data_IF_271463206203
#
_entry.id   IF_271463206203
#
_cell.length_a   1.000
_cell.length_b   1.000
_cell.length_c   1.000
_cell.angle_alpha   90.00
_cell.angle_beta   90.00
_cell.angle_gamma   90.00
#
_symmetry.space_group_name_H-M   'P 1'
#
loop_
_entity.id
_entity.type
_entity.pdbx_description
1 polymer ?
#
# COMPACT_ATOMS: atom_id res chain seq x y z
N UNK A 1 -17.83 3.47 -4.87
CA UNK A 1 -18.25 4.82 -4.77
C UNK A 1 -18.78 5.88 -3.34
N UNK A 2 -20.02 5.20 -3.36
CA UNK A 2 -20.67 6.04 -2.02
C UNK A 2 -19.63 6.24 -0.45
N UNK A 3 -18.89 4.98 -0.69
CA UNK A 3 -18.09 5.12 0.73
C UNK A 3 -17.21 5.85 0.54
N UNK A 4 -16.42 6.16 -0.22
CA UNK A 4 -15.49 6.96 -0.38
C UNK A 4 -15.84 8.48 -1.42
N UNK A 5 -17.14 8.70 -0.88
CA UNK A 5 -18.01 9.87 -1.64
C UNK A 5 -17.42 10.28 -3.00
N UNK A 6 -17.37 9.12 -3.75
CA UNK A 6 -17.47 9.07 -5.42
C UNK A 6 -18.61 9.61 -6.09
N UNK A 7 -18.44 11.07 -6.20
CA UNK A 7 -19.75 11.27 -6.84
C UNK A 7 -20.06 11.26 -8.15
N UNK A 8 -18.55 11.29 -9.02
CA UNK A 8 -18.25 11.44 -10.69
C UNK A 8 -18.23 9.96 -10.91
N UNK A 9 -18.26 9.16 -10.04
CA UNK A 9 -17.97 7.45 -10.88
C UNK A 9 -18.99 7.00 -12.27
N UNK A 10 -20.12 7.36 -12.13
CA UNK A 10 -21.23 7.12 -12.92
C UNK A 10 -21.05 7.76 -14.08
N UNK A 11 -20.44 9.04 -14.30
CA UNK A 11 -20.30 9.75 -15.35
C UNK A 11 -19.13 9.74 -16.43
N UNK A 12 -17.93 8.97 -15.04
CA UNK A 12 -17.19 8.84 -15.69
C UNK A 12 -17.09 6.94 -16.69
N UNK A 13 -18.05 6.31 -16.02
CA UNK A 13 -18.64 5.20 -16.71
C UNK A 13 -19.40 5.39 -18.14
N UNK A 14 -20.16 6.28 -18.16
CA UNK A 14 -20.87 6.83 -19.31
C UNK A 14 -20.22 6.76 -20.26
N UNK A 15 -18.93 7.72 -20.08
CA UNK A 15 -17.94 8.22 -20.98
C UNK A 15 -17.21 7.35 -21.73
N UNK A 16 -16.90 6.05 -21.52
CA UNK A 16 -16.06 5.20 -21.56
C UNK A 16 -14.32 5.24 -21.25
N UNK A 17 -14.68 5.85 -20.39
CA UNK A 17 -12.69 6.33 -20.30
C UNK A 17 -12.22 5.63 -18.69
N UNK A 18 -12.43 4.77 -18.43
CA UNK A 18 -11.57 4.35 -17.42
C UNK A 18 -10.97 3.08 -17.40
N UNK A 19 -10.06 3.63 -16.99
CA UNK A 19 -8.89 2.30 -16.62
C UNK A 19 -9.74 1.83 -15.50
N UNK A 20 -9.61 0.67 -15.38
CA UNK A 20 -9.92 -0.49 -14.15
C UNK A 20 -8.87 -0.16 -12.58
N UNK A 21 -9.53 1.21 -12.12
CA UNK A 21 -8.61 1.65 -10.73
C UNK A 21 -9.27 0.62 -9.19
N UNK A 22 -8.76 -0.31 -9.25
CA UNK A 22 -9.15 -1.91 -8.35
C UNK A 22 -8.54 -0.96 -7.23
N UNK A 23 -9.41 -0.92 -5.97
CA UNK A 23 -8.63 -0.52 -4.98
C UNK A 23 -9.76 -1.29 -3.91
N UNK A 24 -8.76 -1.41 -2.74
CA UNK A 24 -9.41 -2.10 -1.66
C UNK A 24 -10.65 -1.48 -1.20
N UNK A 25 -11.65 -2.13 -1.04
CA UNK A 25 -13.33 -1.82 -0.22
C UNK A 25 -13.13 -1.09 0.89
N UNK A 26 -12.09 -1.47 1.90
CA UNK A 26 -11.70 -0.87 3.23
C UNK A 26 -11.00 0.69 3.15
N UNK A 27 -10.62 1.39 4.03
CA UNK A 27 -10.16 2.25 4.11
C UNK A 27 -9.65 1.77 5.33
N UNK A 28 -8.13 2.03 5.44
CA UNK A 28 -6.75 1.79 6.66
C UNK A 28 -6.84 3.43 7.51
N UNK A 29 -6.71 3.06 8.64
CA UNK A 29 -6.24 4.09 9.98
C UNK A 29 -4.91 3.52 10.19
N UNK A 30 -4.00 2.27 10.46
CA UNK A 30 -3.09 1.62 11.20
C UNK A 30 -2.44 0.70 10.56
N UNK A 31 -1.60 0.59 10.70
CA UNK A 31 -0.49 -0.70 9.84
C UNK A 31 0.61 -0.97 10.71
N UNK A 32 0.24 -2.78 11.17
CA UNK A 32 1.52 -2.95 12.19
C UNK A 32 2.12 -4.10 11.32
N UNK A 33 3.10 -4.16 11.14
CA UNK A 33 4.33 -5.52 10.74
C UNK A 33 5.03 -6.35 12.15
N UNK A 34 4.90 -7.77 12.29
CA UNK A 34 5.48 -8.35 13.26
C UNK A 34 6.20 -9.70 12.55
N UNK A 35 6.94 -9.96 13.81
CA UNK A 35 7.68 -11.11 13.18
C UNK A 35 8.04 -12.47 13.96
N UNK A 36 7.26 -13.44 13.84
CA UNK A 36 7.46 -14.46 14.71
C UNK A 36 8.88 -15.07 15.18
N UNK A 37 9.97 -14.69 14.83
CA UNK A 37 11.06 -14.93 14.99
C UNK A 37 11.86 -13.62 15.28
N UNK A 38 12.93 -13.68 16.01
CA UNK A 38 13.64 -12.63 16.65
C UNK A 38 14.75 -12.10 15.37
N UNK A 39 14.52 -10.67 14.98
CA UNK A 39 15.02 -10.12 14.44
C UNK A 39 15.98 -9.55 14.43
N UNK A 40 16.46 -8.94 15.56
CA UNK A 40 17.37 -8.14 16.17
C UNK A 40 17.79 -8.19 17.62
N UNK A 41 18.63 -8.01 18.45
CA UNK A 41 18.13 -7.30 19.88
C UNK A 41 17.59 -6.63 20.43
N UNK A 42 17.02 -5.29 19.74
CA UNK A 42 15.99 -4.80 19.56
C UNK A 42 14.89 -5.07 19.38
N UNK A 43 14.55 -6.35 18.26
CA UNK A 43 13.30 -6.37 17.72
C UNK A 43 13.32 -7.85 17.62
N UNK A 44 12.61 -8.62 19.29
CA UNK A 44 12.44 -9.87 19.47
C UNK A 44 11.28 -10.28 18.78
N UNK A 45 11.05 -11.72 19.03
CA UNK A 45 9.54 -12.05 17.60
C UNK A 45 8.41 -11.44 18.81
N UNK A 46 7.15 -10.93 18.24
CA UNK A 46 6.33 -10.94 18.38
C UNK A 46 6.37 -8.69 18.40
N UNK A 47 7.40 -8.35 18.23
CA UNK A 47 7.75 -6.73 18.31
C UNK A 47 7.27 -6.34 17.35
N UNK A 48 7.25 -5.07 17.08
CA UNK A 48 6.82 -3.99 15.62
C UNK A 48 8.43 -4.30 15.27
N UNK A 49 7.75 -4.12 13.58
CA UNK A 49 9.07 -4.13 12.70
C UNK A 49 9.47 -2.82 12.49
N UNK A 50 8.89 -1.58 12.58
CA UNK A 50 8.39 -0.47 12.27
C UNK A 50 9.45 0.36 11.86
N UNK A 51 10.68 0.13 12.47
CA UNK A 51 12.00 1.23 11.93
C UNK A 51 12.66 0.19 10.78
N UNK A 52 12.73 -0.89 11.17
CA UNK A 52 13.74 -1.61 10.10
C UNK A 52 12.80 -2.23 8.59
N UNK A 53 11.49 -1.67 8.28
CA UNK A 53 10.85 -1.53 7.36
C UNK A 53 10.30 -0.12 7.05
N UNK A 54 9.87 -0.57 5.30
CA UNK A 54 9.54 0.86 5.04
C UNK A 54 8.49 0.42 4.02
N UNK A 55 6.99 0.67 3.88
CA UNK A 55 5.62 0.27 3.32
C UNK A 55 5.89 1.33 2.39
N UNK A 56 5.34 0.83 1.19
CA UNK A 56 5.14 1.50 -0.61
C UNK A 56 3.48 1.45 -0.41
N UNK A 57 2.79 2.41 -0.74
CA UNK A 57 1.47 2.21 -1.17
C UNK A 57 0.87 2.87 -2.57
N UNK A 58 0.34 2.85 -2.97
CA UNK A 58 -0.57 3.82 -4.09
C UNK A 58 -1.83 4.08 -4.04
N UNK A 59 -2.21 5.13 -3.52
CA UNK A 59 -3.63 5.62 -3.30
C UNK A 59 -4.01 6.46 -4.96
N UNK A 60 -5.43 6.17 -5.19
CA UNK A 60 -6.26 6.60 -6.22
C UNK A 60 -7.17 7.63 -5.69
N UNK A 61 -6.65 7.86 -4.55
CA UNK A 61 -8.26 9.06 -3.42
C UNK A 61 -8.27 10.35 -4.19
N UNK A 62 -6.92 10.80 -4.84
CA UNK A 62 -6.68 12.37 -5.26
C UNK A 62 -6.82 12.07 -6.66
N UNK A 63 -7.23 11.24 -7.28
CA UNK A 63 -7.40 11.12 -8.64
C UNK A 63 -9.30 11.70 -8.50
N UNK A 64 -9.63 10.51 -7.57
CA UNK A 64 -10.97 10.10 -7.43
C UNK A 64 -11.91 11.89 -6.75
N UNK A 65 -11.32 12.08 -5.83
CA UNK A 65 -11.47 13.11 -5.47
C UNK A 65 -11.49 14.71 -6.33
N UNK A 66 -10.67 15.03 -7.34
CA UNK A 66 -10.71 15.43 -8.46
C UNK A 66 -11.30 15.21 -9.58
N UNK A 67 -12.33 14.61 -9.38
CA UNK A 67 -13.26 14.05 -10.58
C UNK A 67 -12.98 13.37 -11.56
N UNK A 68 -11.90 12.63 -11.38
CA UNK A 68 -11.25 11.52 -12.50
C UNK A 68 -10.54 12.80 -13.84
N UNK A 69 -9.97 13.64 -12.81
CA UNK A 69 -9.34 14.73 -14.28
C UNK A 69 -7.94 13.51 -14.53
N UNK A 70 -8.25 13.73 -16.03
CA UNK A 70 -6.86 13.25 -16.44
C UNK A 70 -6.12 14.27 -17.39
N UNK A 71 -6.60 15.75 -17.91
CA UNK A 71 -6.20 16.35 -17.87
C UNK A 71 -5.97 16.62 -19.93
N UNK A 72 -5.16 17.34 -20.19
CA UNK A 72 -5.07 17.24 -21.94
C UNK A 72 -4.88 15.90 -22.55
N UNK A 73 -3.68 15.32 -21.98
CA UNK A 73 -3.03 13.96 -22.30
C UNK A 73 -3.18 12.96 -21.71
N UNK A 74 -4.76 12.52 -21.94
CA UNK A 74 -5.44 11.21 -20.96
C UNK A 74 -4.92 9.84 -21.44
N UNK A 75 -4.15 9.68 -22.29
CA UNK A 75 -3.46 8.49 -22.86
C UNK A 75 -2.18 8.53 -22.22
N UNK A 76 -1.39 9.20 -21.96
CA UNK A 76 -0.28 8.76 -21.91
C UNK A 76 -0.44 9.16 -19.83
N UNK A 77 -1.64 9.93 -19.37
CA UNK A 77 -1.99 10.00 -17.99
C UNK A 77 -1.91 8.09 -17.75
N UNK A 78 -3.26 7.70 -18.34
CA UNK A 78 -2.97 6.36 -18.09
C UNK A 78 -2.58 5.58 -18.06
N UNK A 79 -1.33 5.45 -19.20
CA UNK A 79 -0.20 4.48 -18.97
C UNK A 79 0.67 4.83 -18.46
N UNK A 80 0.86 5.55 -17.62
CA UNK A 80 2.37 6.18 -16.76
C UNK A 80 1.44 6.26 -15.05
N UNK A 81 0.11 5.79 -14.99
CA UNK A 81 -0.21 5.75 -13.86
C UNK A 81 -0.30 6.65 -12.98
N UNK A 82 -0.12 7.98 -13.74
CA UNK A 82 -0.58 9.65 -13.22
C UNK A 82 -1.21 9.37 -12.31
N UNK A 83 -2.61 8.74 -12.18
CA UNK A 83 -3.87 8.80 -11.31
C UNK A 83 -3.07 8.05 -9.71
N UNK A 84 -2.17 7.49 -9.83
CA UNK A 84 -1.98 6.88 -8.65
C UNK A 84 -0.72 7.95 -7.89
N UNK A 85 -0.97 8.14 -6.72
CA UNK A 85 -0.01 8.63 -5.85
C UNK A 85 0.75 7.84 -4.66
N UNK A 86 2.19 7.65 -5.07
CA UNK A 86 2.59 6.87 -4.35
C UNK A 86 2.89 7.01 -2.92
N UNK A 87 3.01 6.56 -1.75
CA UNK A 87 3.35 7.15 -0.72
C UNK A 87 4.64 5.88 -0.09
N UNK A 88 5.55 6.32 0.78
CA UNK A 88 6.43 5.53 1.16
C UNK A 88 6.88 5.59 2.22
N UNK A 89 6.62 4.95 3.63
CA UNK A 89 6.93 5.70 4.82
C UNK A 89 6.75 4.22 5.72
N UNK A 90 7.68 4.79 6.74
CA UNK A 90 7.51 3.69 8.53
C UNK A 90 5.64 3.83 8.48
N UNK A 91 5.52 2.03 9.09
CA UNK A 91 4.01 1.73 9.01
C UNK A 91 3.20 2.87 10.60
N UNK A 92 4.13 3.44 11.34
CA UNK A 92 3.78 4.27 12.19
C UNK A 92 3.47 5.64 11.78
N UNK A 93 4.05 5.96 10.37
CA UNK A 93 3.91 7.35 9.56
C UNK A 93 2.73 7.33 8.85
N UNK A 94 2.11 6.37 8.64
CA UNK A 94 1.28 6.13 7.29
C UNK A 94 -0.05 6.76 8.30
N UNK A 95 -1.02 7.58 8.03
CA UNK A 95 -2.05 8.14 8.20
C UNK A 95 -3.37 7.31 7.71
N UNK A 96 -4.42 7.86 7.80
CA UNK A 96 -5.84 7.70 7.55
C UNK A 96 -5.61 8.48 5.82
N UNK A 97 -5.53 9.15 5.91
CA UNK A 97 -5.31 9.75 4.48
C UNK A 97 -4.25 9.35 3.50
N UNK A 98 -3.53 9.02 3.40
CA UNK A 98 -2.17 8.17 3.16
C UNK A 98 -3.11 6.34 2.55
N UNK A 99 -3.81 5.84 3.75
CA UNK A 99 -4.20 4.46 3.25
C UNK A 99 -6.00 4.63 2.61
N UNK A 100 -6.34 6.02 2.24
CA UNK A 100 -7.51 5.81 1.31
C UNK A 100 -7.22 5.68 0.26
N UNK A 101 -8.20 4.59 -0.17
CA UNK A 101 -8.20 3.62 -1.56
C UNK A 101 -6.90 3.53 -2.13
N UNK A 102 -6.52 2.83 -1.52
CA UNK A 102 -4.99 1.82 -1.44
C UNK A 102 -5.52 0.80 -3.06
N UNK A 103 -4.44 1.06 -3.57
CA UNK A 103 -4.97 0.37 -5.18
C UNK A 103 -4.06 -1.05 -4.80
N UNK A 104 -4.58 -1.93 -5.59
CA UNK A 104 -4.50 -3.14 -5.46
C UNK A 104 -4.16 -3.44 -6.88
N UNK A 105 -2.87 -4.03 -7.15
CA UNK A 105 -3.28 -5.31 -8.65
C UNK A 105 -2.74 -6.51 -8.90
N UNK A 106 -3.48 -6.99 -9.10
CA UNK A 106 -3.20 -8.64 -9.64
C UNK A 106 -1.90 -9.02 -10.46
N UNK A 107 -2.27 -8.59 -11.91
CA UNK A 107 -1.90 -8.68 -12.69
C UNK A 107 -0.89 -7.86 -13.18
N UNK A 108 -0.29 -6.19 -12.74
CA UNK A 108 0.77 -6.13 -12.66
C UNK A 108 2.22 -6.18 -12.70
N UNK A 109 2.53 -6.30 -13.84
CA UNK A 109 4.01 -7.10 -13.78
C UNK A 109 4.85 -5.71 -13.38
N UNK A 110 4.95 -5.13 -13.85
CA UNK A 110 5.37 -3.42 -13.08
C UNK A 110 5.91 -3.27 -11.73
N UNK A 111 7.50 -3.07 -11.41
CA UNK A 111 7.54 -2.68 -10.16
C UNK A 111 6.96 -1.56 -9.48
N UNK A 112 6.91 -0.13 -10.37
CA UNK A 112 6.42 0.57 -9.97
C UNK A 112 4.85 0.79 -9.51
N UNK A 113 3.91 -0.25 -10.13
CA UNK A 113 2.75 -0.13 -9.43
C UNK A 113 2.42 -1.31 -8.24
N UNK A 114 3.13 -1.97 -8.18
CA UNK A 114 2.76 -2.99 -6.71
C UNK A 114 2.50 -2.25 -5.77
N UNK A 115 1.14 -3.04 -5.13
CA UNK A 115 0.91 -1.71 -3.95
C UNK A 115 -0.04 -3.19 -3.29
N UNK A 116 -0.21 -3.06 -1.84
CA UNK A 116 1.18 -2.33 -0.88
C UNK A 116 2.15 -3.24 -1.25
N UNK A 117 3.50 -2.99 -0.92
CA UNK A 117 4.83 -3.65 -1.13
C UNK A 117 5.65 -3.24 0.35
N UNK A 118 5.92 -3.99 0.70
CA UNK A 118 6.93 -3.78 1.90
C UNK A 118 8.23 -4.42 1.73
N UNK A 119 9.11 -2.87 1.93
CA UNK A 119 10.74 -2.58 1.87
C UNK A 119 11.43 -2.97 3.02
N UNK A 120 12.12 -3.68 3.56
CA UNK A 120 12.91 -3.94 4.55
C UNK A 120 14.35 -2.22 3.84
N UNK A 121 14.41 -1.95 5.18
CA UNK A 121 15.72 -1.22 5.48
C UNK A 121 16.94 -1.88 6.11
N UNK A 122 16.60 -2.43 6.84
CA UNK A 122 17.83 -3.66 7.34
C UNK A 122 17.36 -5.19 7.30
N UNK A 123 18.37 -5.64 7.01
CA UNK A 123 17.94 -7.48 7.13
C UNK A 123 18.47 -7.67 8.87
N UNK A 124 17.81 -8.89 9.14
CA UNK A 124 17.83 -9.36 10.29
C UNK A 124 19.21 -10.33 10.43
N UNK A 125 19.55 -10.23 11.78
CA UNK A 125 20.87 -10.14 12.16
C UNK A 125 20.80 -11.62 13.22
N UNK A 126 19.74 -11.88 13.66
CA UNK A 126 19.77 -13.39 14.39
C UNK A 126 19.22 -14.28 13.64
N UNK A 127 17.69 -14.38 13.34
CA UNK A 127 16.98 -15.20 13.00
C UNK A 127 17.31 -14.90 10.89
N UNK A 128 16.98 -16.42 10.46
CA UNK A 128 16.72 -15.92 9.29
C UNK A 128 15.71 -15.92 8.05
N UNK A 129 14.83 -17.01 8.66
CA UNK A 129 13.08 -17.57 8.26
C UNK A 129 12.42 -16.54 9.46
N UNK A 130 11.46 -15.72 8.76
CA UNK A 130 10.90 -15.12 9.51
C UNK A 130 8.80 -15.25 8.67
N UNK A 131 8.19 -15.55 9.71
CA UNK A 131 7.13 -15.33 9.60
C UNK A 131 6.62 -14.16 9.88
N UNK A 132 6.20 -13.10 8.66
CA UNK A 132 5.92 -11.62 8.73
C UNK A 132 4.26 -11.57 9.13
N UNK A 133 3.96 -11.03 10.14
CA UNK A 133 2.35 -10.80 10.18
C UNK A 133 1.69 -9.10 10.05
N UNK A 134 0.94 -8.87 8.96
CA UNK A 134 0.76 -7.84 8.93
C UNK A 134 -0.96 -7.90 9.08
N UNK A 135 -0.58 -6.89 10.08
CA UNK A 135 -2.07 -6.04 10.61
C UNK A 135 -2.53 -4.81 10.21
N UNK A 136 -3.74 -4.89 9.46
CA UNK A 136 -4.37 -3.44 8.73
C UNK A 136 -5.55 -3.21 9.50
N UNK A 137 -5.90 -1.79 10.58
CA UNK A 137 -6.90 -1.53 10.82
C UNK A 137 -7.53 -1.08 10.06
N UNK A 138 -8.76 -1.20 9.64
CA UNK A 138 -9.97 -0.45 9.37
C UNK A 138 -10.54 1.06 9.87
N UNK A 139 -10.72 2.03 8.86
CA UNK A 139 -11.36 3.04 10.06
C UNK A 139 -12.06 3.08 11.05
N UNK A 140 -12.92 1.90 10.85
CA UNK A 140 -14.36 1.20 11.37
C UNK A 140 -13.74 0.50 12.28
N UNK A 141 -12.43 0.15 12.52
CA UNK A 141 -11.89 -0.54 13.84
C UNK A 141 -11.64 -2.06 13.40
N UNK A 142 -12.02 -2.49 12.51
CA UNK A 142 -11.69 -4.08 12.24
C UNK A 142 -10.67 -4.13 11.83
N UNK A 143 -9.80 -5.32 12.01
CA UNK A 143 -8.83 -5.64 12.06
C UNK A 143 -8.04 -7.08 10.75
N UNK A 144 -7.70 -6.38 9.43
CA UNK A 144 -7.54 -8.00 8.94
C UNK A 144 -6.11 -8.16 8.88
N UNK A 145 -6.10 -8.91 8.89
CA UNK A 145 -4.63 -9.80 8.72
C UNK A 145 -4.33 -10.33 7.34
N UNK A 146 -2.89 -10.63 7.06
CA UNK A 146 -1.97 -11.64 6.57
C UNK A 146 -0.59 -11.79 7.14
N UNK A 147 -0.27 -13.22 6.36
CA UNK A 147 0.90 -13.10 6.97
C UNK A 147 1.66 -14.33 5.35
N UNK A 148 3.16 -14.13 5.70
CA UNK A 148 3.63 -14.31 4.78
C UNK A 148 5.07 -14.75 5.16
N UNK A 149 5.85 -16.14 4.47
CA UNK A 149 7.10 -16.75 5.65
C UNK A 149 8.26 -16.41 4.16
N UNK A 150 9.32 -15.84 4.74
CA UNK A 150 9.91 -15.41 3.69
C UNK A 150 11.47 -15.28 4.73
N UNK A 151 12.58 -14.88 3.75
CA UNK A 151 13.78 -14.75 4.44
C UNK A 151 14.48 -12.94 3.97
N UNK A 152 13.60 -12.71 4.52
CA UNK A 152 13.94 -10.69 4.62
C UNK A 152 15.79 -10.29 4.27
N UNK A 153 15.46 -9.38 3.07
CA UNK A 153 17.31 -9.15 2.18
C UNK A 153 16.60 -7.66 2.02
N UNK A 154 17.44 -6.61 2.30
CA UNK A 154 17.47 -5.18 2.34
C UNK A 154 17.54 -4.76 1.06
N UNK A 155 16.47 -3.76 -0.01
CA UNK A 155 16.20 -3.43 -1.38
C UNK A 155 17.54 -3.32 -1.59
N UNK A 156 18.28 -3.51 -2.93
CA UNK A 156 19.33 -2.93 -3.52
C UNK A 156 19.00 -1.15 -4.11
N UNK A 157 18.00 -0.87 -4.11
CA UNK A 157 18.00 0.26 -4.87
C UNK A 157 18.28 1.45 -3.51
N UNK A 158 17.90 0.75 -2.14
CA UNK A 158 18.54 1.44 -0.79
C UNK A 158 19.97 1.48 -0.47
N UNK A 159 20.38 0.71 -0.71
CA UNK A 159 22.32 0.77 -0.74
C UNK A 159 22.60 1.39 -1.45
#
# INVERSE_FOLDING_TARGET
AARNNDIDFNQVLANGALPMVATFADNFSKMVVTSNADWDEAHPAGTSLDDVLQVRINSSSDFVHDGYDMGEYKYEFLQNYDYLKTIEKRPSELTAADMKMVYYSLTDFSSQTKSPVIVFTSAPTLEKEHTLTLRWTTVEGDVKTASVTCTPEVDPALQ
#
